data_IF_726394783944
#
_entry.id   IF_726394783944
#
_cell.length_a   1.000
_cell.length_b   1.000
_cell.length_c   1.000
_cell.angle_alpha   90.00
_cell.angle_beta   90.00
_cell.angle_gamma   90.00
#
_symmetry.space_group_name_H-M   'P 1'
#
loop_
_entity.id
_entity.type
_entity.pdbx_description
1 polymer ?
#
# COMPACT_ATOMS: atom_id res chain seq x y z
N UNK A 1 38.60 -53.02 -18.57
CA UNK A 1 39.80 -52.05 -17.60
C UNK A 1 40.80 -51.44 -18.97
N UNK A 2 40.03 -50.04 -18.71
CA UNK A 2 41.36 -49.56 -18.94
C UNK A 2 41.09 -47.52 -18.95
N UNK A 3 41.23 -47.19 -17.57
CA UNK A 3 40.95 -45.93 -17.79
C UNK A 3 42.47 -45.07 -18.88
N UNK A 4 41.92 -43.90 -19.61
CA UNK A 4 42.99 -42.80 -19.64
C UNK A 4 42.56 -41.32 -19.66
N UNK A 5 42.61 -40.82 -18.79
CA UNK A 5 42.06 -38.96 -19.17
C UNK A 5 43.17 -38.72 -19.81
N UNK A 6 43.12 -37.70 -20.77
CA UNK A 6 44.41 -36.12 -21.41
C UNK A 6 43.98 -35.41 -22.20
N UNK A 7 43.31 -34.52 -21.39
CA UNK A 7 42.81 -33.10 -21.76
C UNK A 7 43.75 -32.31 -22.87
N UNK A 8 44.41 -31.69 -23.40
CA UNK A 8 45.08 -30.34 -24.10
C UNK A 8 44.24 -29.92 -25.50
N UNK A 9 43.90 -29.07 -25.47
CA UNK A 9 43.53 -27.81 -26.33
C UNK A 9 43.93 -26.35 -25.82
N UNK A 10 44.90 -25.87 -25.79
CA UNK A 10 45.60 -24.71 -25.89
C UNK A 10 45.22 -23.69 -27.64
N UNK A 11 44.99 -22.89 -27.78
CA UNK A 11 44.96 -21.92 -28.74
C UNK A 11 45.01 -20.44 -28.23
N UNK A 12 45.91 -20.14 -28.03
CA UNK A 12 46.18 -18.67 -27.84
C UNK A 12 46.04 -18.03 -28.75
N UNK A 13 44.88 -16.91 -28.04
CA UNK A 13 44.62 -15.93 -28.99
C UNK A 13 44.81 -14.50 -27.71
N UNK A 14 45.58 -13.66 -28.27
CA UNK A 14 45.88 -12.43 -28.40
C UNK A 14 44.92 -11.22 -28.09
N UNK A 15 44.23 -11.26 -27.02
CA UNK A 15 42.96 -10.06 -27.05
C UNK A 15 43.30 -8.71 -26.60
N UNK A 16 44.00 -7.70 -27.56
CA UNK A 16 44.73 -6.53 -26.83
C UNK A 16 43.94 -5.77 -25.62
N UNK A 17 43.87 -5.98 -24.76
CA UNK A 17 43.62 -5.11 -23.26
C UNK A 17 43.66 -3.69 -23.74
N UNK A 18 43.21 -3.13 -24.35
CA UNK A 18 42.76 -1.74 -24.34
C UNK A 18 41.96 -1.51 -23.02
N UNK A 19 42.57 -1.04 -22.08
CA UNK A 19 41.97 -0.28 -20.94
C UNK A 19 40.24 0.22 -21.41
N UNK A 20 39.40 -0.33 -21.05
CA UNK A 20 38.19 0.52 -21.82
C UNK A 20 38.03 1.90 -20.90
N UNK A 21 37.64 2.65 -21.49
CA UNK A 21 37.35 4.18 -20.85
C UNK A 21 36.80 4.45 -19.21
N UNK A 22 37.48 4.52 -18.69
CA UNK A 22 37.17 4.32 -17.24
C UNK A 22 35.61 4.67 -17.06
N UNK A 23 35.40 3.67 -16.22
CA UNK A 23 33.73 2.83 -16.32
C UNK A 23 33.57 4.14 -15.39
N UNK A 24 32.34 4.98 -15.56
CA UNK A 24 32.49 6.44 -14.46
C UNK A 24 31.69 5.73 -13.46
N UNK A 25 32.66 6.28 -12.13
CA UNK A 25 32.74 5.58 -10.64
C UNK A 25 31.45 6.37 -10.34
N UNK A 26 30.85 5.40 -9.47
CA UNK A 26 29.35 5.69 -9.11
C UNK A 26 29.97 6.23 -7.07
N UNK A 27 29.51 7.67 -7.25
CA UNK A 27 29.75 8.02 -5.32
C UNK A 27 28.89 8.28 -4.41
N UNK A 28 28.87 8.25 -3.09
CA UNK A 28 27.49 9.29 -2.65
C UNK A 28 28.38 10.46 -2.88
N UNK A 29 26.58 11.21 -2.94
CA UNK A 29 27.02 12.74 -2.96
C UNK A 29 27.07 13.10 -1.89
N UNK A 30 27.48 14.63 -1.83
CA UNK A 30 27.62 15.05 -0.25
C UNK A 30 26.51 15.39 0.02
N UNK A 31 25.51 15.39 1.34
CA UNK A 31 24.56 16.10 1.64
C UNK A 31 24.65 17.30 2.73
N UNK A 32 23.65 17.83 2.85
CA UNK A 32 23.67 19.27 3.69
C UNK A 32 22.81 18.84 5.15
N UNK A 33 21.03 18.48 4.47
CA UNK A 33 20.28 18.44 5.13
C UNK A 33 19.02 17.63 4.40
N UNK A 34 18.07 16.79 5.44
CA UNK A 34 17.34 15.91 4.95
C UNK A 34 15.52 16.62 5.94
N UNK A 35 14.89 16.47 4.68
CA UNK A 35 13.41 17.23 5.71
C UNK A 35 12.63 15.56 5.06
N UNK A 36 11.87 15.57 6.61
CA UNK A 36 10.65 14.49 6.11
C UNK A 36 9.38 14.94 6.77
N UNK A 37 8.56 14.64 6.10
CA UNK A 37 7.03 14.99 6.31
C UNK A 37 6.56 14.49 7.83
N UNK A 38 5.99 15.41 8.26
CA UNK A 38 5.52 15.14 9.94
C UNK A 38 4.89 14.01 9.98
N UNK A 39 3.75 13.44 9.19
CA UNK A 39 2.94 12.20 9.00
C UNK A 39 3.53 11.38 7.82
N UNK A 40 3.74 10.44 7.99
CA UNK A 40 3.20 9.31 6.43
C UNK A 40 2.13 8.66 7.35
N UNK A 41 1.69 8.26 6.21
CA UNK A 41 0.39 6.74 6.08
C UNK A 41 0.85 5.50 4.92
N UNK A 42 0.26 4.24 5.49
CA UNK A 42 0.55 3.97 4.41
C UNK A 42 0.32 4.05 2.96
N UNK A 43 -1.37 4.53 2.83
CA UNK A 43 -1.69 5.19 1.40
C UNK A 43 -0.88 6.60 1.12
N UNK A 44 -0.03 6.94 2.20
CA UNK A 44 0.22 8.50 1.36
C UNK A 44 1.80 8.23 2.08
N UNK A 45 2.66 7.60 1.37
CA UNK A 45 3.73 7.31 1.79
C UNK A 45 4.50 8.43 1.82
N UNK A 46 5.78 8.66 2.60
CA UNK A 46 6.75 10.17 3.19
C UNK A 46 7.35 10.08 1.85
N UNK A 47 7.73 11.59 1.78
CA UNK A 47 8.96 11.87 0.74
C UNK A 47 9.84 12.65 1.46
N UNK A 48 11.02 11.69 1.74
CA UNK A 48 12.47 12.14 2.36
C UNK A 48 12.75 13.07 1.14
N UNK A 49 13.07 14.23 1.43
CA UNK A 49 13.74 15.61 0.76
C UNK A 49 15.14 15.70 1.14
N UNK A 50 16.29 15.25 0.32
CA UNK A 50 17.80 15.73 0.79
C UNK A 50 18.39 16.72 0.05
N UNK A 51 18.96 17.79 0.54
CA UNK A 51 19.55 18.51 0.05
C UNK A 51 21.08 18.42 -0.25
N UNK A 52 21.73 19.10 -0.86
CA UNK A 52 22.88 18.70 -0.67
C UNK A 52 23.87 19.75 -1.64
N UNK A 53 24.84 19.50 -2.20
CA UNK A 53 26.11 20.21 -3.69
C UNK A 53 26.63 18.71 -3.92
N UNK A 54 26.71 18.84 -5.29
CA UNK A 54 27.48 18.49 -5.86
C UNK A 54 28.71 18.98 -5.98
N UNK A 55 30.01 18.64 -5.91
CA UNK A 55 31.34 18.70 -6.00
C UNK A 55 31.86 19.37 -7.07
N UNK A 56 31.12 19.45 -8.24
CA UNK A 56 31.59 20.39 -9.58
C UNK A 56 30.38 19.89 -10.41
N UNK A 57 29.58 20.96 -11.38
CA UNK A 57 28.76 20.99 -12.25
C UNK A 57 29.11 19.39 -13.23
N UNK A 58 30.38 18.70 -13.25
CA UNK A 58 29.83 17.60 -14.11
C UNK A 58 29.61 16.82 -13.42
N UNK A 59 29.15 16.55 -11.89
CA UNK A 59 28.37 15.63 -11.51
C UNK A 59 26.80 15.79 -11.76
N UNK A 60 26.20 14.31 -11.81
CA UNK A 60 25.05 14.15 -11.93
C UNK A 60 24.36 13.01 -11.22
N UNK A 61 23.15 13.45 -10.60
CA UNK A 61 22.70 12.36 -9.67
C UNK A 61 21.92 11.63 -10.64
N UNK A 62 22.17 9.83 -10.59
CA UNK A 62 22.34 8.49 -10.59
C UNK A 62 20.94 7.61 -9.98
N UNK A 63 21.32 7.73 -9.07
CA UNK A 63 20.12 6.56 -8.17
C UNK A 63 20.04 6.85 -7.03
N UNK A 64 19.16 6.17 -6.51
CA UNK A 64 18.79 5.80 -4.96
C UNK A 64 19.48 4.68 -4.57
N UNK A 65 20.61 4.44 -3.51
CA UNK A 65 20.70 3.06 -2.71
C UNK A 65 19.43 2.98 -1.55
N UNK A 66 18.97 2.09 -1.71
CA UNK A 66 17.84 1.83 -0.28
C UNK A 66 17.69 1.03 0.32
N UNK A 67 18.28 0.53 1.55
CA UNK A 67 18.04 -0.49 2.37
C UNK A 67 17.18 -0.64 3.42
N UNK A 68 16.40 -1.44 3.46
CA UNK A 68 15.24 -1.10 4.90
C UNK A 68 15.47 -2.53 5.90
N UNK A 69 16.06 -2.40 7.21
CA UNK A 69 17.02 -3.24 7.75
C UNK A 69 15.94 -2.62 9.21
N UNK A 70 14.49 -4.03 9.41
CA UNK A 70 13.68 -3.46 10.42
C UNK A 70 13.23 -2.26 10.41
N UNK A 71 13.48 -1.61 11.56
CA UNK A 71 12.62 -0.84 11.65
C UNK A 71 13.76 0.62 11.12
N UNK A 72 15.07 0.47 10.54
CA UNK A 72 15.48 1.65 9.81
C UNK A 72 15.86 1.47 8.13
N UNK A 73 15.48 2.85 7.87
CA UNK A 73 15.99 3.27 6.40
C UNK A 73 16.95 3.86 6.28
N UNK A 74 17.95 3.04 5.30
CA UNK A 74 18.82 3.87 4.82
C UNK A 74 19.07 4.31 3.66
N UNK A 75 19.17 5.44 2.86
CA UNK A 75 18.76 6.10 2.24
C UNK A 75 20.52 6.60 1.58
N UNK A 76 21.12 6.13 0.04
CA UNK A 76 21.95 6.63 -0.11
C UNK A 76 22.10 7.22 -1.71
N UNK A 77 22.38 8.89 -1.43
CA UNK A 77 21.92 9.28 -3.06
C UNK A 77 23.44 9.14 -3.61
N UNK A 78 23.39 8.21 -4.96
CA UNK A 78 24.60 8.13 -5.64
C UNK A 78 24.43 9.39 -7.09
N UNK A 79 25.66 9.43 -7.36
CA UNK A 79 26.11 10.27 -8.10
C UNK A 79 27.10 9.48 -9.07
N UNK A 80 27.43 10.27 -10.06
CA UNK A 80 28.20 10.16 -11.56
C UNK A 80 29.23 11.06 -11.71
N UNK A 81 30.11 11.43 -11.34
CA UNK A 81 31.34 12.19 -12.06
C UNK A 81 31.57 11.93 -13.82
N UNK A 82 30.65 13.09 -14.33
CA UNK A 82 31.16 12.79 -15.93
C UNK A 82 31.81 13.89 -16.61
N UNK A 83 33.05 14.04 -15.77
CA UNK A 83 33.82 14.91 -16.16
C UNK A 83 34.57 14.35 -17.48
N UNK A 84 34.50 14.91 -18.63
CA UNK A 84 35.57 14.39 -19.69
C UNK A 84 37.31 15.13 -19.62
N UNK A 85 38.39 14.59 -19.41
CA UNK A 85 39.71 15.06 -18.87
C UNK A 85 40.05 16.24 -19.89
N UNK A 86 39.40 16.48 -20.97
CA UNK A 86 39.37 17.80 -22.10
C UNK A 86 38.97 18.99 -21.27
N UNK A 87 37.89 18.74 -19.97
CA UNK A 87 37.00 19.72 -20.21
C UNK A 87 37.52 20.72 -18.30
N UNK A 88 38.17 21.32 -18.82
CA UNK A 88 38.25 22.35 -17.19
C UNK A 88 37.27 22.82 -16.46
N UNK A 89 36.26 22.38 -15.04
CA UNK A 89 35.68 23.08 -15.21
C UNK A 89 35.89 23.00 -13.07
N UNK A 90 35.21 24.54 -13.67
CA UNK A 90 35.28 25.40 -12.25
C UNK A 90 34.78 25.15 -10.84
N UNK A 91 35.38 24.50 -10.21
CA UNK A 91 34.75 23.92 -8.52
C UNK A 91 33.77 24.88 -8.17
N UNK A 92 32.96 24.69 -8.85
CA UNK A 92 31.33 25.20 -8.12
C UNK A 92 30.45 24.29 -7.46
N UNK A 93 30.12 24.52 -6.39
CA UNK A 93 28.91 23.85 -5.53
C UNK A 93 27.98 24.00 -6.11
N UNK A 94 26.87 23.15 -7.15
CA UNK A 94 25.75 22.99 -7.31
C UNK A 94 24.99 22.15 -6.31
N UNK A 95 23.89 23.51 -5.77
CA UNK A 95 23.27 22.48 -5.02
C UNK A 95 22.30 21.49 -5.78
N UNK A 96 21.81 20.78 -4.50
CA UNK A 96 20.93 20.09 -5.16
C UNK A 96 19.26 19.90 -4.05
N UNK A 97 18.03 19.46 -4.76
CA UNK A 97 17.10 18.56 -4.01
C UNK A 97 16.75 17.53 -4.50
N UNK A 98 16.68 16.47 -4.00
CA UNK A 98 16.63 15.14 -4.47
C UNK A 98 15.49 14.86 -3.89
N UNK A 99 14.07 14.22 -4.10
CA UNK A 99 13.08 13.69 -3.63
C UNK A 99 12.84 12.01 -3.38
N UNK A 100 12.44 11.50 -2.54
CA UNK A 100 12.52 10.08 -2.50
C UNK A 100 11.38 9.88 -1.47
N UNK A 101 10.56 9.23 -2.42
CA UNK A 101 9.67 8.38 -1.95
C UNK A 101 9.55 6.61 -1.15
N UNK A 102 9.03 6.92 0.28
CA UNK A 102 8.66 6.06 1.14
C UNK A 102 7.92 5.13 1.27
N UNK A 103 7.84 4.20 0.24
CA UNK A 103 6.53 3.88 0.06
C UNK A 103 6.86 1.57 0.55
N UNK A 104 5.49 1.41 0.69
CA UNK A 104 5.39 -0.33 1.40
C UNK A 104 5.91 -0.08 2.72
N UNK A 105 5.66 0.74 3.33
CA UNK A 105 6.48 0.56 4.81
C UNK A 105 4.97 0.17 5.39
N UNK A 106 5.18 -0.97 6.36
CA UNK A 106 3.89 -1.05 7.47
C UNK A 106 3.82 -0.01 8.45
N UNK A 107 2.78 0.04 9.20
CA UNK A 107 2.59 1.24 10.33
C UNK A 107 3.39 0.73 11.68
N UNK A 108 4.10 2.04 11.94
CA UNK A 108 5.03 2.04 13.04
C UNK A 108 5.96 3.18 12.71
N UNK A 109 6.95 3.27 13.61
CA UNK A 109 8.34 3.78 13.81
C UNK A 109 9.17 3.62 12.86
N UNK A 110 9.90 4.87 11.91
CA UNK A 110 10.92 4.05 11.38
C UNK A 110 11.79 5.46 11.48
N UNK A 111 13.18 4.95 12.06
CA UNK A 111 14.59 5.81 11.76
C UNK A 111 14.89 5.69 10.21
N UNK A 112 14.82 6.61 9.94
CA UNK A 112 15.66 7.17 8.00
C UNK A 112 16.85 7.81 8.39
N UNK A 113 17.52 7.47 7.44
CA UNK A 113 19.01 7.31 7.67
C UNK A 113 19.71 7.79 6.28
N UNK A 114 20.45 9.03 5.95
CA UNK A 114 20.93 9.26 4.85
C UNK A 114 22.15 9.40 4.54
N UNK A 115 23.00 8.41 3.76
CA UNK A 115 23.99 8.40 4.28
C UNK A 115 24.84 9.24 3.01
N UNK A 116 25.24 10.11 3.04
CA UNK A 116 26.29 10.97 2.21
C UNK A 116 27.78 10.74 2.09
N UNK A 117 28.57 11.47 0.96
CA UNK A 117 29.88 11.25 1.40
C UNK A 117 30.86 11.82 2.31
N UNK A 118 29.83 13.11 2.87
CA UNK A 118 30.73 13.95 3.87
C UNK A 118 29.93 13.85 4.92
N UNK A 119 28.90 13.04 5.00
CA UNK A 119 28.18 13.04 6.37
C UNK A 119 26.72 12.09 6.57
N UNK A 120 26.29 11.66 7.69
CA UNK A 120 25.25 11.30 8.36
C UNK A 120 24.20 11.51 8.44
N UNK A 121 22.90 11.56 8.14
CA UNK A 121 21.80 11.76 8.61
C UNK A 121 20.81 11.38 9.53
N UNK A 122 19.83 11.40 10.35
CA UNK A 122 18.94 10.47 10.90
C UNK A 122 17.72 11.22 11.28
N UNK A 123 16.96 10.77 11.26
CA UNK A 123 15.53 11.29 11.70
C UNK A 123 14.49 10.56 11.42
N UNK A 124 13.65 10.90 12.61
CA UNK A 124 12.10 9.74 13.02
C UNK A 124 10.88 9.87 11.54
N UNK A 125 10.87 8.91 10.94
CA UNK A 125 9.32 8.72 10.48
C UNK A 125 7.87 7.75 10.83
N UNK A 126 6.92 8.46 11.13
CA UNK A 126 5.89 7.95 12.00
C UNK A 126 5.16 7.50 10.23
N UNK A 127 5.10 5.71 10.65
CA UNK A 127 4.18 5.91 9.78
C UNK A 127 2.69 5.54 10.26
N UNK A 128 1.49 5.80 10.06
CA UNK A 128 0.24 5.49 10.51
C UNK A 128 -0.75 4.28 9.33
N UNK A 129 -1.48 3.77 10.59
CA UNK A 129 -2.58 3.29 9.51
C UNK A 129 -3.11 4.01 8.84
N UNK A 130 -3.64 3.36 7.70
CA UNK A 130 -4.69 4.64 6.91
C UNK A 130 -5.69 4.57 7.72
N UNK A 131 -6.89 5.89 7.68
CA UNK A 131 -7.59 5.89 8.92
C UNK A 131 -8.73 5.03 7.42
N UNK A 132 -9.39 4.15 8.14
CA UNK A 132 -10.65 3.68 7.38
C UNK A 132 -12.08 4.08 7.45
N UNK A 133 -12.70 5.19 6.62
CA UNK A 133 -14.16 5.43 6.99
C UNK A 133 -14.51 4.12 7.04
N UNK A 134 -15.38 4.03 8.43
CA UNK A 134 -16.75 3.08 8.20
C UNK A 134 -18.20 3.91 8.22
N UNK A 135 -19.18 3.14 7.53
CA UNK A 135 -20.14 3.76 7.15
C UNK A 135 -21.20 2.93 6.51
N UNK A 136 -22.70 3.27 6.77
CA UNK A 136 -23.86 1.99 6.01
C UNK A 136 -23.97 2.41 4.87
N UNK A 137 -24.24 1.36 3.99
CA UNK A 137 -24.74 1.55 2.37
C UNK A 137 -25.95 2.68 2.07
N UNK A 138 -25.80 3.43 0.81
CA UNK A 138 -27.57 3.71 0.83
C UNK A 138 -28.52 2.68 0.67
N UNK A 139 -29.50 2.27 1.25
CA UNK A 139 -30.30 1.05 1.07
C UNK A 139 -31.27 1.45 -0.48
N UNK A 140 -30.97 0.83 -1.24
CA UNK A 140 -32.13 0.62 -2.76
C UNK A 140 -33.35 -0.26 -2.28
N UNK A 141 -32.62 -1.65 -1.90
CA UNK A 141 -33.81 -3.10 -1.79
C UNK A 141 -33.09 -3.96 -1.03
N UNK A 142 -33.58 -4.40 0.26
CA UNK A 142 -33.68 -5.85 0.78
C UNK A 142 -34.59 -6.66 0.70
N UNK A 143 -33.91 -7.93 0.02
CA UNK A 143 -34.59 -9.09 0.22
C UNK A 143 -34.70 -10.14 1.18
N UNK A 144 -35.10 -11.03 1.76
CA UNK A 144 -35.13 -12.29 2.10
C UNK A 144 -35.30 -13.05 1.06
N UNK A 145 -34.39 -14.05 0.97
CA UNK A 145 -34.18 -14.98 0.12
C UNK A 145 -34.90 -16.36 1.07
N UNK A 146 -35.98 -16.71 0.84
CA UNK A 146 -36.48 -17.69 0.96
C UNK A 146 -36.27 -18.47 2.15
N UNK A 147 -37.52 -19.33 2.54
CA UNK A 147 -37.91 -19.58 3.61
C UNK A 147 -36.81 -20.74 4.52
N UNK A 148 -36.77 -20.58 5.77
CA UNK A 148 -35.46 -21.57 6.30
C UNK A 148 -36.73 -22.34 7.51
N UNK A 149 -36.00 -23.78 7.29
CA UNK A 149 -36.97 -24.57 8.49
C UNK A 149 -35.80 -24.30 9.98
N UNK A 150 -35.87 -24.99 10.77
CA UNK A 150 -35.33 -24.61 12.06
C UNK A 150 -34.22 -25.60 11.94
N UNK A 151 -33.35 -25.80 11.26
CA UNK A 151 -32.43 -26.76 11.02
C UNK A 151 -31.69 -25.97 9.75
N UNK A 152 -31.77 -25.57 8.58
CA UNK A 152 -30.92 -24.68 8.22
C UNK A 152 -30.79 -23.13 8.70
N UNK A 153 -29.33 -22.39 8.31
CA UNK A 153 -29.12 -21.09 8.86
C UNK A 153 -29.85 -20.23 7.54
N UNK A 154 -31.29 -19.23 8.07
CA UNK A 154 -31.44 -18.11 7.33
C UNK A 154 -30.72 -17.37 6.15
N UNK A 155 -31.04 -16.83 5.22
CA UNK A 155 -29.84 -15.50 4.12
C UNK A 155 -30.61 -14.56 4.13
N UNK A 156 -30.39 -13.67 4.31
CA UNK A 156 -31.14 -12.15 3.71
C UNK A 156 -30.11 -11.86 3.22
N UNK A 157 -30.70 -11.26 2.11
CA UNK A 157 -29.74 -10.47 0.85
C UNK A 157 -30.18 -9.43 0.83
N UNK A 158 -29.21 -8.50 1.14
CA UNK A 158 -29.68 -7.08 1.17
C UNK A 158 -28.99 -6.74 -0.16
N UNK A 159 -29.78 -5.59 -1.21
CA UNK A 159 -28.84 -4.77 -1.82
C UNK A 159 -29.15 -3.10 -1.68
N UNK A 160 -27.90 -3.08 -2.07
CA UNK A 160 -28.01 -0.97 -1.98
C UNK A 160 -27.01 -0.87 -2.57
N UNK A 161 -26.29 0.97 -2.62
CA UNK A 161 -25.75 1.57 -3.24
C UNK A 161 -24.55 2.14 -2.45
N UNK A 162 -23.43 1.50 -3.09
CA UNK A 162 -22.31 2.36 -2.46
C UNK A 162 -21.95 4.10 -2.80
N UNK A 163 -22.00 4.70 -1.89
CA UNK A 163 -21.67 5.90 -2.10
C UNK A 163 -20.78 6.27 -3.71
N UNK A 164 -19.39 5.52 -3.42
CA UNK A 164 -18.25 5.57 -4.40
C UNK A 164 -17.71 4.13 -5.01
N UNK A 165 -17.14 4.19 -6.05
CA UNK A 165 -15.87 3.17 -6.13
C UNK A 165 -15.26 2.45 -5.19
N UNK A 166 -15.32 3.49 -4.34
CA UNK A 166 -13.76 3.11 -3.17
C UNK A 166 -14.50 2.84 -2.17
N UNK A 167 -15.71 2.75 -1.93
CA UNK A 167 -16.34 1.38 -0.56
C UNK A 167 -16.34 0.39 -1.13
N UNK A 168 -16.30 -0.34 -0.06
CA UNK A 168 -16.15 -1.78 -0.24
C UNK A 168 -17.30 -2.35 1.02
N UNK A 169 -17.92 -3.40 0.20
CA UNK A 169 -18.98 -3.99 1.23
C UNK A 169 -18.26 -4.66 2.09
N UNK A 170 -18.70 -4.87 3.12
CA UNK A 170 -17.69 -5.56 4.41
C UNK A 170 -19.44 -6.65 5.54
N UNK A 171 -19.26 -7.80 5.97
CA UNK A 171 -20.00 -8.20 6.89
C UNK A 171 -21.07 -7.55 7.20
N UNK A 172 -22.25 -8.37 7.39
CA UNK A 172 -23.56 -7.27 8.12
C UNK A 172 -23.56 -7.78 9.58
N UNK A 173 -23.93 -7.13 10.73
CA UNK A 173 -23.63 -6.91 11.81
C UNK A 173 -25.74 -7.85 11.91
N UNK A 174 -25.37 -8.69 12.73
CA UNK A 174 -27.11 -9.08 13.33
C UNK A 174 -27.64 -9.61 14.36
N UNK A 175 -28.28 -8.69 15.08
CA UNK A 175 -28.69 -8.17 15.90
C UNK A 175 -30.46 -9.27 16.29
N UNK A 176 -30.66 -9.94 17.22
CA UNK A 176 -31.71 -11.06 17.80
C UNK A 176 -32.50 -10.29 18.78
N UNK A 177 -33.65 -9.54 18.81
CA UNK A 177 -34.44 -9.31 20.01
C UNK A 177 -36.12 -9.83 20.03
N UNK A 178 -36.80 -9.51 20.74
CA UNK A 178 -38.48 -10.28 20.91
C UNK A 178 -39.27 -9.92 19.17
N UNK A 179 -39.05 -10.77 18.73
CA UNK A 179 -39.41 -11.16 17.43
C UNK A 179 -39.02 -10.45 16.37
N UNK A 180 -38.15 -9.64 16.49
CA UNK A 180 -37.07 -8.58 15.64
C UNK A 180 -35.35 -9.29 15.67
N UNK A 181 -35.02 -9.12 14.40
CA UNK A 181 -34.21 -9.69 13.81
C UNK A 181 -33.59 -7.98 12.92
N UNK A 182 -32.29 -7.15 13.49
CA UNK A 182 -31.84 -6.26 12.66
C UNK A 182 -30.62 -6.73 12.31
N UNK A 183 -30.35 -6.56 10.88
CA UNK A 183 -29.58 -6.16 10.03
C UNK A 183 -28.71 -5.03 9.82
N UNK A 184 -27.98 -4.72 9.76
CA UNK A 184 -26.73 -4.14 9.63
C UNK A 184 -25.79 -3.81 8.82
N UNK A 185 -25.95 -3.65 7.49
CA UNK A 185 -25.17 -3.51 6.39
C UNK A 185 -24.02 -2.91 6.64
N UNK A 186 -22.35 -3.23 6.75
CA UNK A 186 -21.00 -2.63 6.63
C UNK A 186 -20.32 -2.03 5.77
N UNK A 187 -20.02 -0.66 5.01
CA UNK A 187 -18.97 -1.02 3.93
C UNK A 187 -17.74 -0.04 4.61
N UNK A 188 -16.69 -0.41 3.78
CA UNK A 188 -15.33 0.36 4.26
C UNK A 188 -14.99 1.33 3.39
N UNK A 189 -14.49 2.52 3.56
CA UNK A 189 -13.68 3.01 2.35
C UNK A 189 -11.99 3.20 2.50
N UNK A 190 -11.36 2.98 1.18
CA UNK A 190 -10.25 3.64 1.78
C UNK A 190 -9.93 4.98 1.22
N UNK A 191 -9.84 5.77 2.31
CA UNK A 191 -10.18 7.13 2.85
C UNK A 191 -9.18 8.11 1.34
N UNK A 192 -7.98 7.17 0.78
CA UNK A 192 -7.07 7.90 -0.49
C UNK A 192 -7.45 7.38 -1.79
N UNK A 193 -8.43 6.95 -2.22
CA UNK A 193 -9.00 6.64 -3.68
C UNK A 193 -9.65 7.64 -4.16
N UNK A 194 -9.42 8.93 -4.91
CA UNK A 194 -10.10 9.17 -5.98
C UNK A 194 -11.09 9.00 -6.46
N UNK A 195 -12.11 8.61 -5.77
CA UNK A 195 -13.20 7.67 -6.78
C UNK A 195 -14.55 8.76 -7.47
N UNK A 196 -14.87 8.83 -8.40
CA UNK A 196 -15.59 9.51 -9.24
C UNK A 196 -16.74 8.97 -8.37
N UNK A 197 -17.85 10.45 -7.81
CA UNK A 197 -19.19 9.74 -7.58
C UNK A 197 -20.28 8.67 -8.24
N UNK A 198 -19.87 7.76 -8.71
CA UNK A 198 -20.64 6.69 -8.74
C UNK A 198 -21.10 5.99 -7.93
N UNK A 199 -21.89 5.91 -7.59
CA UNK A 199 -22.94 4.70 -6.90
C UNK A 199 -22.21 3.54 -7.26
N UNK A 200 -22.18 2.75 -6.76
CA UNK A 200 -21.80 1.30 -6.79
C UNK A 200 -22.36 0.66 -5.94
N UNK A 201 -23.25 -0.23 -6.54
CA UNK A 201 -24.55 -1.75 -6.46
C UNK A 201 -23.18 -2.59 -5.80
N UNK A 202 -24.09 -2.93 -4.66
CA UNK A 202 -23.38 -3.82 -3.75
C UNK A 202 -24.07 -5.14 -3.38
N UNK A 203 -23.78 -6.11 -2.54
CA UNK A 203 -25.10 -7.21 -2.29
C UNK A 203 -24.60 -7.88 -1.39
N UNK A 204 -24.70 -7.72 0.17
CA UNK A 204 -24.52 -8.57 0.82
C UNK A 204 -25.38 -10.06 1.20
N UNK A 205 -25.08 -10.81 1.48
CA UNK A 205 -25.50 -12.02 1.89
C UNK A 205 -25.32 -12.38 3.34
N UNK A 206 -26.16 -12.09 4.21
CA UNK A 206 -26.29 -12.13 5.66
C UNK A 206 -26.89 -13.55 5.99
N UNK A 207 -25.77 -14.32 6.43
CA UNK A 207 -26.56 -15.21 7.66
C UNK A 207 -27.30 -15.08 8.84
N UNK A 208 -28.53 -15.08 8.90
CA UNK A 208 -29.02 -15.07 10.32
C UNK A 208 -28.75 -16.02 10.93
N UNK A 209 -28.27 -16.20 12.41
CA UNK A 209 -28.73 -17.21 13.56
C UNK A 209 -29.56 -18.39 13.55
N UNK A 210 -29.62 -19.43 13.90
CA UNK A 210 -30.67 -20.45 14.11
C UNK A 210 -31.41 -19.40 15.18
N UNK A 211 -33.05 -19.65 14.80
CA UNK A 211 -33.96 -18.87 15.60
C UNK A 211 -34.89 -20.02 15.29
N UNK A 212 -36.09 -19.85 16.65
CA UNK A 212 -36.98 -20.91 16.95
C UNK A 212 -38.28 -20.54 15.79
N UNK A 213 -39.50 -21.53 15.97
CA UNK A 213 -40.32 -21.27 14.82
C UNK A 213 -41.03 -19.72 15.17
N UNK A 214 -41.30 -19.63 14.50
CA UNK A 214 -42.35 -17.77 14.64
C UNK A 214 -42.30 -16.77 13.82
N UNK A 215 -43.29 -15.65 14.03
CA UNK A 215 -43.21 -14.54 13.04
C UNK A 215 -42.08 -13.80 13.24
N UNK A 216 -41.01 -13.35 12.15
CA UNK A 216 -39.84 -12.57 12.58
C UNK A 216 -40.31 -10.99 12.08
N UNK A 217 -39.47 -9.96 12.67
CA UNK A 217 -40.18 -8.73 11.84
C UNK A 217 -38.22 -8.81 11.55
N UNK A 218 -37.83 -8.44 10.16
CA UNK A 218 -36.47 -8.62 9.92
C UNK A 218 -36.04 -6.48 9.58
N UNK A 219 -35.22 -5.89 10.30
CA UNK A 219 -34.72 -4.03 10.11
C UNK A 219 -33.68 -4.23 9.18
N UNK A 220 -33.56 -3.51 7.94
CA UNK A 220 -32.63 -3.16 7.43
C UNK A 220 -31.91 -2.16 7.65
N UNK A 221 -31.04 -1.62 8.30
CA UNK A 221 -30.73 0.17 8.37
C UNK A 221 -29.72 0.22 7.29
N UNK A 222 -29.68 1.23 7.12
CA UNK A 222 -29.39 2.06 6.06
C UNK A 222 -28.69 3.17 6.48
N UNK A 223 -27.54 3.81 5.61
CA UNK A 223 -27.83 5.01 6.11
C UNK A 223 -28.72 6.38 5.63
N UNK A 224 -29.53 5.96 5.34
CA UNK A 224 -30.60 7.20 4.64
C UNK A 224 -31.80 6.91 4.92
N UNK A 225 -32.10 5.10 5.19
CA UNK A 225 -33.29 5.06 5.39
C UNK A 225 -33.58 3.29 5.99
N UNK A 226 -34.54 3.12 6.69
CA UNK A 226 -34.87 1.56 6.84
C UNK A 226 -35.88 0.74 6.46
N UNK A 227 -35.54 -0.51 5.90
CA UNK A 227 -36.23 -1.36 5.65
C UNK A 227 -37.06 -2.83 6.13
N UNK A 228 -38.03 -2.80 6.85
CA UNK A 228 -39.21 -3.71 7.16
C UNK A 228 -39.43 -5.00 6.48
N UNK A 229 -39.15 -5.81 6.36
CA UNK A 229 -39.46 -7.43 6.00
C UNK A 229 -39.68 -8.18 6.80
N UNK A 230 -40.48 -8.94 6.76
CA UNK A 230 -41.27 -10.44 7.03
C UNK A 230 -40.60 -11.50 6.93
N UNK A 231 -40.33 -12.40 8.09
CA UNK A 231 -39.54 -13.60 7.90
C UNK A 231 -40.70 -14.85 8.97
N UNK A 232 -41.22 -15.56 7.88
CA UNK A 232 -41.58 -16.75 8.97
C UNK A 232 -40.78 -18.29 8.90
N UNK A 233 -40.51 -18.85 10.36
CA UNK A 233 -39.72 -19.65 10.32
C UNK A 233 -40.23 -20.55 11.08
N UNK A 234 -40.65 -22.00 9.89
CA UNK A 234 -41.09 -22.97 10.70
C UNK A 234 -40.37 -23.96 11.19
N UNK A 235 -41.04 -25.40 11.80
CA UNK A 235 -40.55 -26.10 12.68
C UNK A 235 -40.14 -27.11 11.73
N UNK A 236 -39.10 -27.39 11.76
CA UNK A 236 -38.54 -28.40 10.94
C UNK A 236 -39.23 -29.55 11.20
N UNK A 237 -39.67 -30.21 10.11
CA UNK A 237 -40.72 -31.65 9.92
C UNK A 237 -39.97 -32.80 10.76
#
# INVERSE_FOLDING_TARGET
MNALLIALAGLIGFAVAGNPPDAAKLEPLPIDSMGLPKDATVQKPGIARVTGHYPTPAWRFDHWKTEVDGSTIKLTPYGLNQQRPDQMVAQVLMPFNLPKVLAGLRPGKYTVVVNGSNKKLSSQLTVKEAEMERGFPYLDAAKVAEFVTTTDQAQVTVSGNLPDAGWHPLAAEVKVGEGIIWVYPWAERKRSAFAAEMLKAAEWKVRLPALPAGDYRVIVEGRDREQGLTLKVSAAD
#
